data_IF_999319719642
#
_entry.id   IF_999319719642
#
_cell.length_a   1.000
_cell.length_b   1.000
_cell.length_c   1.000
_cell.angle_alpha   90.00
_cell.angle_beta   90.00
_cell.angle_gamma   90.00
#
_symmetry.space_group_name_H-M   'P 1'
#
loop_
_entity.id
_entity.type
_entity.pdbx_description
1 polymer ?
#
# COMPACT_ATOMS: atom_id res chain seq x y z
N UNK A 1 -4.45 -7.98 19.95
CA UNK A 1 -4.95 -7.01 19.29
C UNK A 1 -3.70 -5.69 18.62
N UNK A 2 -2.61 -5.50 19.65
CA UNK A 2 -1.46 -4.53 19.28
C UNK A 2 -0.20 -5.43 18.44
N UNK A 3 -0.32 -6.96 18.72
CA UNK A 3 0.85 -7.49 17.51
C UNK A 3 0.16 -7.57 16.46
N UNK A 4 -0.82 -7.71 16.23
CA UNK A 4 -1.66 -7.46 14.92
C UNK A 4 -1.22 -6.17 14.25
N UNK A 5 -1.65 -5.00 14.88
CA UNK A 5 -1.22 -3.77 14.70
C UNK A 5 0.26 -3.65 13.75
N UNK A 6 0.96 -3.70 14.83
CA UNK A 6 2.69 -4.20 14.79
C UNK A 6 2.67 -5.04 12.96
N UNK A 7 2.56 -6.10 13.14
CA UNK A 7 2.32 -6.92 12.17
C UNK A 7 2.04 -6.10 10.39
N UNK A 8 0.74 -5.65 10.90
CA UNK A 8 0.11 -4.74 9.61
C UNK A 8 1.10 -3.30 9.38
N UNK A 9 1.34 -2.75 9.93
CA UNK A 9 2.44 -1.34 10.03
C UNK A 9 3.90 -1.88 9.48
N UNK A 10 4.32 -3.07 9.81
CA UNK A 10 5.97 -4.02 9.08
C UNK A 10 5.29 -3.95 7.66
N UNK A 11 4.37 -4.53 7.33
CA UNK A 11 3.76 -5.28 6.06
C UNK A 11 3.47 -3.52 5.26
N UNK A 12 2.83 -3.05 5.39
CA UNK A 12 2.57 -1.78 5.47
C UNK A 12 3.83 -0.90 4.57
N UNK A 13 4.42 -0.94 5.41
CA UNK A 13 5.89 -0.04 5.15
C UNK A 13 6.81 -0.81 4.42
N UNK A 14 6.58 -2.07 4.42
CA UNK A 14 7.65 -2.97 3.54
C UNK A 14 7.23 -2.66 1.85
N UNK A 15 5.73 -2.83 2.36
CA UNK A 15 5.13 -2.29 0.76
C UNK A 15 5.50 -1.22 0.18
N UNK A 16 5.02 0.11 0.94
CA UNK A 16 5.15 1.18 0.25
C UNK A 16 6.47 1.11 -0.10
N UNK A 17 7.90 0.61 0.65
CA UNK A 17 9.10 0.71 0.48
C UNK A 17 9.62 -0.19 -0.63
N UNK A 18 8.82 -1.13 -0.85
CA UNK A 18 8.79 -1.78 -2.61
C UNK A 18 8.23 -1.31 -3.61
N UNK A 19 7.18 -0.14 -3.38
CA UNK A 19 6.03 0.58 -4.43
C UNK A 19 7.40 1.94 -4.98
N UNK A 20 7.73 2.22 -3.77
CA UNK A 20 8.55 3.39 -3.84
C UNK A 20 10.10 2.91 -4.94
N UNK A 21 10.87 2.16 -4.65
CA UNK A 21 11.80 0.93 -5.42
C UNK A 21 10.99 0.98 -6.53
N UNK A 22 10.36 0.18 -7.15
CA UNK A 22 9.43 -0.07 -7.92
C UNK A 22 9.14 0.88 -8.81
N UNK A 23 8.77 1.90 -8.31
CA UNK A 23 8.18 3.22 -9.27
C UNK A 23 9.38 3.92 -9.42
N UNK A 24 10.39 4.24 -8.43
CA UNK A 24 11.76 5.06 -8.56
C UNK A 24 12.29 4.18 -10.11
N UNK A 25 12.36 2.94 -10.20
CA UNK A 25 13.45 2.07 -11.54
C UNK A 25 12.20 2.35 -12.50
N UNK A 26 11.02 2.58 -12.47
CA UNK A 26 9.64 2.59 -13.62
C UNK A 26 9.85 4.31 -13.79
N UNK A 27 10.12 5.21 -13.02
CA UNK A 27 10.23 6.83 -13.73
C UNK A 27 11.41 6.98 -14.24
N UNK A 28 12.36 6.29 -13.79
CA UNK A 28 13.80 6.40 -14.63
C UNK A 28 14.21 5.85 -15.77
N UNK A 29 12.99 4.83 -16.19
CA UNK A 29 13.00 4.11 -17.26
C UNK A 29 12.18 5.21 -18.01
N UNK A 30 11.01 5.63 -17.43
CA UNK A 30 10.37 6.43 -18.47
C UNK A 30 10.80 7.56 -18.62
N UNK A 31 11.42 8.48 -17.83
CA UNK A 31 12.22 9.54 -18.14
C UNK A 31 12.80 9.23 -19.24
N UNK A 32 13.46 8.47 -19.93
CA UNK A 32 14.09 7.94 -21.19
C UNK A 32 13.22 7.45 -22.10
N UNK A 33 11.73 6.86 -22.52
CA UNK A 33 10.71 6.70 -23.28
C UNK A 33 9.51 6.86 -23.26
N UNK A 34 9.06 8.54 -23.10
CA UNK A 34 7.70 8.78 -23.22
C UNK A 34 6.65 9.25 -21.93
N UNK A 35 5.36 9.61 -22.15
CA UNK A 35 4.75 10.08 -21.22
C UNK A 35 4.29 9.42 -20.26
N UNK A 36 4.18 9.83 -19.24
CA UNK A 36 3.92 9.18 -18.05
C UNK A 36 2.68 8.50 -17.67
N UNK A 37 3.41 7.32 -17.20
CA UNK A 37 1.70 6.36 -17.21
C UNK A 37 1.05 5.97 -16.21
N UNK A 38 -0.56 6.16 -16.49
CA UNK A 38 -1.74 6.28 -15.43
C UNK A 38 -1.39 5.64 -14.41
N UNK A 39 -0.62 4.56 -14.39
CA UNK A 39 -0.86 3.44 -13.64
C UNK A 39 0.66 4.00 -12.48
N UNK A 40 1.24 4.80 -12.53
CA UNK A 40 2.02 5.69 -12.05
C UNK A 40 0.94 6.73 -10.55
N UNK A 41 0.17 6.93 -11.18
CA UNK A 41 -0.71 7.87 -10.27
C UNK A 41 -1.48 6.60 -9.54
N UNK A 42 -1.32 5.25 -9.86
CA UNK A 42 -1.94 4.51 -8.69
C UNK A 42 -1.11 3.88 -8.04
N UNK A 43 0.28 3.86 -8.40
CA UNK A 43 1.39 3.35 -7.45
C UNK A 43 1.61 4.41 -6.36
N UNK A 44 1.59 5.86 -6.43
CA UNK A 44 1.54 6.70 -5.88
C UNK A 44 0.53 6.63 -4.51
N UNK A 45 -0.80 6.54 -4.75
CA UNK A 45 -1.56 6.39 -3.90
C UNK A 45 -1.74 4.97 -3.06
N UNK A 46 -1.10 4.17 -3.56
CA UNK A 46 -1.00 3.16 -3.07
C UNK A 46 0.10 3.63 -1.90
N UNK A 47 1.37 3.88 -2.22
CA UNK A 47 2.13 4.42 -1.81
C UNK A 47 1.51 5.44 -0.26
N UNK A 48 0.94 6.07 -0.38
CA UNK A 48 0.29 6.97 0.42
C UNK A 48 -0.85 6.23 1.35
N UNK A 49 -1.27 5.31 0.89
CA UNK A 49 -2.75 4.57 1.66
C UNK A 49 -1.58 3.76 2.35
N UNK A 50 -0.46 2.89 1.99
CA UNK A 50 0.37 2.00 2.66
C UNK A 50 1.14 3.00 4.26
N UNK A 51 1.07 3.91 3.84
CA UNK A 51 1.91 4.74 5.04
C UNK A 51 0.94 5.64 5.81
N UNK A 52 -0.40 5.57 5.22
CA UNK A 52 -1.36 6.44 5.71
C UNK A 52 -2.06 5.32 7.49
N UNK A 53 -2.39 4.53 6.54
CA UNK A 53 -3.83 3.22 7.02
C UNK A 53 -3.05 2.84 8.48
N UNK A 54 -1.85 2.11 8.60
CA UNK A 54 -1.15 2.12 9.87
C UNK A 54 -1.25 3.19 10.93
N UNK A 55 -0.82 4.27 10.44
CA UNK A 55 -0.73 5.37 11.24
C UNK A 55 -2.15 5.86 11.33
N UNK A 56 -3.03 5.75 11.34
CA UNK A 56 -4.68 6.35 11.20
C UNK A 56 -4.70 5.15 12.69
N UNK A 57 -4.63 4.12 12.09
CA UNK A 57 -5.13 3.01 12.81
C UNK A 57 -4.30 2.74 14.37
N UNK A 58 -3.28 3.24 14.37
CA UNK A 58 -2.48 3.60 15.70
C UNK A 58 -2.74 4.65 16.77
N UNK A 59 -3.12 6.07 16.05
CA UNK A 59 -3.92 7.01 16.26
C UNK A 59 -4.91 6.99 16.64
N UNK A 60 -6.47 6.26 16.47
CA UNK A 60 -7.32 6.05 16.37
C UNK A 60 -7.48 4.50 17.35
N UNK A 61 -6.41 3.98 18.08
CA UNK A 61 -6.36 2.17 18.74
C UNK A 61 -7.45 2.65 19.73
N UNK A 62 -7.64 3.75 20.50
CA UNK A 62 -8.49 3.84 21.33
C UNK A 62 -10.11 3.99 21.45
N UNK A 63 -10.06 4.55 20.28
CA UNK A 63 -11.69 5.34 19.62
C UNK A 63 -12.13 4.10 18.86
N UNK A 64 -11.77 3.41 18.20
CA UNK A 64 -12.35 2.29 17.01
C UNK A 64 -12.71 1.08 17.67
N UNK A 65 -13.56 0.29 17.21
CA UNK A 65 -13.37 -0.72 17.45
C UNK A 65 -12.28 -2.20 17.01
N UNK A 66 -12.43 -2.79 17.36
CA UNK A 66 -10.90 -4.27 17.27
C UNK A 66 -11.21 -4.55 15.96
N UNK A 67 -12.60 -4.45 14.95
CA UNK A 67 -12.88 -4.77 13.74
C UNK A 67 -12.19 -3.85 12.67
N UNK A 68 -13.02 -2.53 13.06
CA UNK A 68 -12.47 -1.67 12.31
C UNK A 68 -11.05 -1.24 12.23
N UNK A 69 -10.18 -1.02 13.59
CA UNK A 69 -9.00 -1.04 13.53
C UNK A 69 -8.18 -2.38 12.70
N UNK A 70 -8.34 -3.47 12.36
CA UNK A 70 -8.01 -4.43 12.03
C UNK A 70 -8.09 -4.15 10.13
N UNK A 71 -9.68 -3.86 10.16
CA UNK A 71 -10.13 -3.38 8.48
C UNK A 71 -9.25 -2.57 7.66
N UNK A 72 -9.06 -1.66 8.90
CA UNK A 72 -7.93 0.06 8.29
C UNK A 72 -6.48 -0.73 8.01
N UNK A 73 -5.75 -0.83 8.96
CA UNK A 73 -4.54 -1.32 9.33
C UNK A 73 -4.17 -2.73 8.09
N UNK A 74 -5.01 -3.50 7.45
CA UNK A 74 -4.89 -4.72 6.96
C UNK A 74 -5.40 -4.19 5.84
N UNK A 75 -6.40 -3.07 5.29
CA UNK A 75 -6.90 -2.64 3.95
C UNK A 75 -5.51 -2.81 2.72
N UNK A 76 -4.65 -1.70 3.09
CA UNK A 76 -3.40 -1.77 2.02
C UNK A 76 -3.00 -2.99 1.39
N UNK A 77 -2.43 -3.97 1.98
CA UNK A 77 -1.90 -5.38 1.74
C UNK A 77 -2.88 -6.17 1.33
N UNK A 78 -4.26 -6.26 1.94
CA UNK A 78 -5.23 -7.25 0.77
C UNK A 78 -5.97 -6.13 0.10
N UNK A 79 -5.65 -5.04 -0.18
CA UNK A 79 -5.60 -4.55 -1.85
C UNK A 79 -4.03 -4.76 -2.39
N UNK A 80 -3.43 -5.08 -2.51
CA UNK A 80 -2.38 -5.33 -2.97
C UNK A 80 -2.22 -6.47 -3.44
N UNK A 81 -3.20 -7.84 -2.46
CA UNK A 81 -2.56 -8.86 -2.68
C UNK A 81 -3.83 -9.01 -3.89
N UNK A 82 -5.05 -8.76 -3.34
CA UNK A 82 -6.42 -8.44 -4.48
C UNK A 82 -5.79 -8.33 -5.88
N UNK A 83 -5.24 -7.03 -5.91
CA UNK A 83 -4.92 -6.84 -7.37
C UNK A 83 -3.83 -7.59 -7.98
N UNK A 84 -2.81 -8.44 -7.22
CA UNK A 84 -1.72 -9.57 -7.69
C UNK A 84 -2.76 -10.80 -8.08
N UNK A 85 -3.39 -10.98 -7.56
CA UNK A 85 -4.75 -12.41 -7.77
C UNK A 85 -5.24 -12.30 -9.02
N UNK A 86 -5.76 -10.35 -9.69
CA UNK A 86 -6.58 -10.19 -10.28
C UNK A 86 -5.73 -10.29 -11.62
N UNK A 87 -4.12 -10.56 -11.34
CA UNK A 87 -3.43 -10.46 -12.79
C UNK A 87 -3.84 -11.58 -13.95
N UNK A 88 -4.93 -12.16 -13.76
CA UNK A 88 -5.40 -13.19 -15.36
C UNK A 88 -5.87 -12.63 -16.18
N UNK A 89 -5.58 -10.77 -16.22
CA UNK A 89 -6.32 -9.84 -17.26
C UNK A 89 -5.17 -9.59 -18.43
N UNK A 90 -3.83 -10.11 -17.97
CA UNK A 90 -2.76 -9.12 -18.89
C UNK A 90 -2.04 -10.30 -19.51
N UNK A 91 -2.16 -11.61 -20.10
CA UNK A 91 -1.48 -11.95 -20.25
C UNK A 91 -2.13 -12.49 -22.12
#
# INVERSE_FOLDING_TARGET
MVAALVIATVLDLGLALLLIGVSGFVLQGVNNTGPMMPEAILFILMIVISIASPLAAWAFRRDLGSATLLALAYAPPVIAVGALLAEPLFV
#
